data_IF_031334569037
#
_entry.id   IF_031334569037
#
_cell.length_a   1.000
_cell.length_b   1.000
_cell.length_c   1.000
_cell.angle_alpha   90.00
_cell.angle_beta   90.00
_cell.angle_gamma   90.00
#
_symmetry.space_group_name_H-M   'P 1'
#
loop_
_entity.id
_entity.type
_entity.pdbx_description
1 polymer ?
#
# COMPACT_ATOMS: atom_id res chain seq x y z
N UNK A 1 10.80 19.78 -32.37
CA UNK A 1 10.48 19.36 -30.86
C UNK A 1 10.48 18.01 -30.63
N UNK A 2 11.17 17.40 -29.83
CA UNK A 2 11.13 15.94 -29.71
C UNK A 2 10.36 15.99 -28.14
N UNK A 3 8.92 15.46 -27.82
CA UNK A 3 8.13 15.75 -27.35
C UNK A 3 8.57 14.94 -25.83
N UNK A 4 9.11 15.25 -24.28
CA UNK A 4 9.56 14.08 -23.37
C UNK A 4 8.38 13.35 -23.36
N UNK A 5 8.79 12.06 -23.48
CA UNK A 5 8.20 11.03 -22.82
C UNK A 5 8.22 11.07 -21.69
N UNK A 6 6.82 10.80 -21.10
CA UNK A 6 6.87 10.23 -19.80
C UNK A 6 7.27 9.30 -19.48
N UNK A 7 8.02 9.36 -17.49
CA UNK A 7 8.14 8.50 -17.09
C UNK A 7 7.06 7.39 -16.83
N UNK A 8 6.82 6.36 -17.29
CA UNK A 8 5.86 5.16 -16.92
C UNK A 8 6.50 4.79 -15.14
N UNK A 9 5.53 4.43 -14.69
CA UNK A 9 5.79 3.95 -13.23
C UNK A 9 4.81 2.62 -13.08
N UNK A 10 4.31 1.73 -13.06
CA UNK A 10 3.76 0.57 -12.51
C UNK A 10 4.07 0.23 -11.42
N UNK A 11 2.75 0.62 -10.31
CA UNK A 11 2.29 -0.09 -9.28
C UNK A 11 1.71 -0.87 -9.18
N UNK A 12 2.19 -2.20 -7.88
CA UNK A 12 1.49 -2.90 -7.95
C UNK A 12 1.02 -3.11 -6.48
N UNK A 13 -0.45 -3.04 -6.56
CA UNK A 13 -0.87 -2.41 -5.10
C UNK A 13 -2.20 -3.65 -4.90
N UNK A 14 -2.19 -3.67 -3.49
CA UNK A 14 -3.59 -4.00 -2.82
C UNK A 14 -4.57 -3.45 -1.69
N UNK A 15 -5.89 -2.82 -2.07
CA UNK A 15 -6.46 -2.25 -1.38
C UNK A 15 -6.55 -2.39 0.22
N UNK A 16 -5.92 -3.88 0.47
CA UNK A 16 -5.72 -4.23 1.87
C UNK A 16 -4.50 -4.21 2.81
N UNK A 17 -3.63 -4.08 1.38
CA UNK A 17 -1.84 -3.74 2.09
C UNK A 17 -1.74 -2.39 2.61
N UNK A 18 -1.58 -2.18 4.11
CA UNK A 18 -1.08 -0.46 5.03
C UNK A 18 0.03 -0.22 4.37
N UNK A 19 0.95 -1.07 3.57
CA UNK A 19 2.21 -0.84 3.09
C UNK A 19 1.81 -0.05 1.68
N UNK A 20 0.89 -0.43 0.85
CA UNK A 20 0.75 0.05 -0.22
C UNK A 20 -0.15 1.84 -0.36
N UNK A 21 -0.95 1.69 0.92
CA UNK A 21 -1.05 2.97 1.54
C UNK A 21 -0.13 4.25 1.51
N UNK A 22 0.94 3.53 2.39
CA UNK A 22 2.09 4.50 2.81
C UNK A 22 3.12 4.88 1.56
N UNK A 23 3.19 3.72 0.37
CA UNK A 23 3.76 3.56 -0.40
C UNK A 23 3.38 4.86 -1.54
N UNK A 24 1.64 4.78 -1.56
CA UNK A 24 1.11 5.44 -2.30
C UNK A 24 1.31 7.33 -1.44
N UNK A 25 1.02 7.06 -0.55
CA UNK A 25 1.41 8.37 -0.07
C UNK A 25 3.05 9.46 -0.31
N UNK A 26 4.01 8.54 -0.60
CA UNK A 26 5.39 8.29 -0.42
C UNK A 26 5.58 8.98 -1.83
N UNK A 27 5.09 8.08 -2.98
CA UNK A 27 4.95 8.41 -4.38
C UNK A 27 4.39 9.86 -4.98
N UNK A 28 3.18 9.98 -4.23
CA UNK A 28 2.81 11.54 -4.67
C UNK A 28 3.98 12.50 -4.02
N UNK A 29 4.31 12.35 -2.97
CA UNK A 29 5.39 13.14 -2.58
C UNK A 29 6.74 13.59 -3.03
N UNK A 30 6.99 12.19 -3.53
CA UNK A 30 8.57 12.36 -4.61
C UNK A 30 8.24 12.67 -5.85
N UNK A 31 6.74 12.13 -6.63
CA UNK A 31 6.27 13.04 -7.71
C UNK A 31 6.29 14.71 -7.53
N UNK A 32 5.49 15.48 -6.79
CA UNK A 32 5.47 16.47 -6.06
C UNK A 32 7.02 17.12 -5.87
N UNK A 33 8.19 16.86 -5.90
CA UNK A 33 9.43 17.17 -5.48
C UNK A 33 10.17 17.62 -7.04
N UNK A 34 9.61 16.86 -7.60
CA UNK A 34 10.13 16.93 -9.35
C UNK A 34 9.35 17.02 -10.71
N UNK A 35 8.26 18.19 -10.51
CA UNK A 35 7.40 19.22 -11.70
C UNK A 35 7.50 18.77 -12.75
N UNK A 36 8.83 19.08 -13.16
CA UNK A 36 9.53 18.96 -14.48
C UNK A 36 9.08 17.74 -14.90
N UNK A 37 9.44 16.75 -14.60
CA UNK A 37 9.35 15.35 -15.01
C UNK A 37 7.84 14.80 -15.29
N UNK A 38 7.55 14.58 -16.03
CA UNK A 38 6.07 14.14 -16.88
C UNK A 38 6.19 12.46 -16.18
N UNK A 39 5.48 12.34 -15.51
CA UNK A 39 5.44 10.49 -14.53
C UNK A 39 3.83 10.60 -15.18
N UNK A 40 3.87 9.01 -15.87
CA UNK A 40 2.47 8.37 -15.91
C UNK A 40 2.81 6.83 -15.06
N UNK A 41 1.68 7.29 -14.00
CA UNK A 41 1.57 6.14 -12.64
C UNK A 41 0.52 5.43 -13.41
N UNK A 42 0.78 4.06 -13.53
CA UNK A 42 -0.33 2.91 -13.92
C UNK A 42 -0.56 1.79 -12.99
N UNK A 43 -1.55 1.74 -12.21
CA UNK A 43 -1.73 0.96 -10.88
C UNK A 43 -2.18 -0.61 -11.77
N UNK A 44 -1.47 -1.49 -11.08
CA UNK A 44 -1.53 -3.01 -11.62
C UNK A 44 -2.16 -3.60 -10.25
N UNK A 45 -2.89 -4.29 -10.52
CA UNK A 45 -3.66 -4.87 -9.02
C UNK A 45 -3.24 -6.48 -8.94
N UNK A 46 -2.74 -6.37 -7.89
CA UNK A 46 -2.50 -7.88 -6.57
C UNK A 46 -3.90 -8.22 -5.57
N UNK A 47 -3.48 -9.49 -5.46
CA UNK A 47 -4.32 -10.51 -4.40
C UNK A 47 -3.39 -10.63 -3.37
N UNK A 48 -3.26 -10.22 -2.29
CA UNK A 48 -2.39 -10.60 -1.25
C UNK A 48 -2.97 -11.77 -0.60
N UNK A 49 -4.03 -12.03 -0.67
CA UNK A 49 -4.59 -12.83 0.16
C UNK A 49 -5.46 -13.87 -0.88
N UNK A 50 -5.40 -14.30 -1.64
CA UNK A 50 -6.16 -15.10 -2.64
C UNK A 50 -6.76 -16.40 -2.11
N UNK A 51 -6.96 -16.59 -0.89
CA UNK A 51 -7.41 -17.51 0.29
C UNK A 51 -9.20 -17.42 0.20
N UNK A 52 -8.62 -15.91 0.38
CA UNK A 52 -10.13 -15.26 1.42
C UNK A 52 -11.20 -15.82 0.61
N UNK A 53 -12.52 -16.32 0.98
CA UNK A 53 -13.96 -16.27 0.14
C UNK A 53 -14.32 -14.64 0.12
N UNK A 54 -14.96 -14.81 -0.94
CA UNK A 54 -15.81 -13.58 -2.02
C UNK A 54 -16.56 -12.81 -0.24
N UNK A 55 -17.18 -13.89 0.00
CA UNK A 55 -17.97 -13.59 1.53
C UNK A 55 -17.04 -12.89 2.82
N UNK A 56 -16.06 -13.14 2.40
CA UNK A 56 -15.07 -12.63 3.77
C UNK A 56 -14.45 -13.79 4.29
N UNK A 57 -13.78 -13.49 5.86
CA UNK A 57 -13.97 -14.19 6.91
C UNK A 57 -14.14 -13.40 8.23
N UNK A 58 -14.09 -14.00 9.24
CA UNK A 58 -13.91 -13.40 10.50
C UNK A 58 -12.26 -12.40 10.94
N UNK A 59 -12.29 -11.18 11.96
CA UNK A 59 -10.80 -10.32 11.61
C UNK A 59 -10.33 -11.37 12.04
N UNK A 60 -10.71 -11.84 13.53
CA UNK A 60 -9.93 -12.53 14.28
C UNK A 60 -8.84 -13.85 13.49
N UNK A 61 -9.60 -14.81 12.86
CA UNK A 61 -9.42 -15.56 12.30
C UNK A 61 -8.42 -15.22 11.40
N UNK A 62 -8.77 -14.66 10.35
CA UNK A 62 -7.84 -14.02 9.40
C UNK A 62 -6.35 -13.24 10.19
N UNK A 63 -6.19 -13.16 11.19
CA UNK A 63 -5.19 -12.60 12.23
C UNK A 63 -4.50 -13.74 12.66
N UNK A 64 -5.12 -14.77 13.18
CA UNK A 64 -4.67 -16.40 13.50
C UNK A 64 -4.07 -16.88 12.31
N UNK A 65 -4.63 -17.01 11.26
CA UNK A 65 -4.63 -17.63 9.96
C UNK A 65 -2.88 -17.20 9.59
N UNK A 66 -3.22 -16.11 9.48
CA UNK A 66 -1.89 -15.10 8.54
C UNK A 66 -0.60 -14.55 9.72
N UNK A 67 -1.23 -14.45 10.71
CA UNK A 67 0.15 -13.92 11.77
C UNK A 67 0.51 -15.07 12.89
N UNK A 68 -0.14 -16.28 13.00
CA UNK A 68 -0.29 -16.67 14.00
C UNK A 68 -0.99 -16.54 15.01
N UNK A 69 -1.03 -15.27 15.45
CA UNK A 69 -2.00 -14.85 16.69
C UNK A 69 -2.48 -13.19 16.60
N UNK A 70 -3.73 -13.33 17.15
CA UNK A 70 -4.35 -11.80 17.16
C UNK A 70 -3.10 -10.84 17.92
N UNK A 71 -2.61 -11.21 18.73
CA UNK A 71 -1.46 -11.06 20.08
C UNK A 71 -0.40 -10.41 19.27
N UNK A 72 0.20 -11.47 18.34
CA UNK A 72 1.52 -11.22 17.46
C UNK A 72 1.21 -10.30 16.36
N UNK A 73 0.16 -10.35 15.75
CA UNK A 73 0.09 -8.59 14.53
C UNK A 73 0.03 -7.59 15.47
N UNK A 74 -0.64 -7.15 17.15
CA UNK A 74 -0.44 -6.22 17.82
C UNK A 74 1.20 -5.37 17.09
N UNK A 75 2.28 -5.99 17.61
CA UNK A 75 3.28 -5.02 17.12
C UNK A 75 3.57 -4.97 15.67
N UNK A 76 3.40 -5.88 14.70
CA UNK A 76 3.35 -5.86 13.46
C UNK A 76 2.21 -4.24 12.87
N UNK A 77 1.16 -4.30 13.50
CA UNK A 77 0.34 -3.08 13.38
C UNK A 77 1.00 -1.84 13.90
N UNK A 78 1.50 -1.57 15.16
CA UNK A 78 1.86 -0.67 15.84
C UNK A 78 3.08 -0.05 14.68
N UNK A 79 3.88 -0.83 13.90
CA UNK A 79 5.05 -0.33 13.05
C UNK A 79 4.36 0.37 11.67
N UNK A 80 3.21 -0.09 11.41
CA UNK A 80 2.23 0.17 10.02
C UNK A 80 1.82 1.71 10.68
N UNK A 81 1.17 1.80 11.95
CA UNK A 81 0.66 3.21 12.37
C UNK A 81 1.75 4.29 12.52
N UNK A 82 2.61 3.95 13.05
CA UNK A 82 4.14 4.86 13.25
C UNK A 82 4.38 5.35 11.79
N UNK A 83 5.05 4.56 10.77
CA UNK A 83 4.94 4.66 9.84
C UNK A 83 3.50 5.57 9.02
N UNK A 84 2.46 5.17 9.19
CA UNK A 84 1.31 6.07 8.41
C UNK A 84 1.38 7.62 8.89
N UNK A 85 1.53 7.60 10.88
CA UNK A 85 1.14 8.88 11.22
C UNK A 85 3.02 9.62 10.75
N UNK A 86 3.80 9.31 10.33
CA UNK A 86 5.23 9.60 9.78
C UNK A 86 5.07 10.32 8.34
N UNK A 87 3.62 9.66 7.49
CA UNK A 87 3.28 9.86 6.11
C UNK A 87 1.81 11.05 6.30
N UNK A 88 2.21 11.73 7.39
CA UNK A 88 0.28 12.29 8.04
C UNK A 88 -0.63 11.44 7.48
N UNK A 89 -0.61 10.10 7.79
CA UNK A 89 -2.08 9.76 7.19
C UNK A 89 -2.57 9.19 8.82
N UNK A 90 -4.03 9.11 9.09
CA UNK A 90 -4.62 8.15 10.04
C UNK A 90 -4.89 6.89 9.64
N UNK A 91 -4.57 5.67 10.63
CA UNK A 91 -4.63 4.77 10.74
C UNK A 91 -5.36 3.94 11.78
#
# INVERSE_FOLDING_TARGET
>A
MSAIKPLQIDIVSDVVCPWCYIGKRRIENAIALAPEVPVHVNWRPFFLNPWIPAEGIDRSTYLETKFGSVDAYKGIAQRVVAAAEGEGLSY
#
